data_IF_958642655041
#
_entry.id   IF_958642655041
#
_cell.length_a   1.000
_cell.length_b   1.000
_cell.length_c   1.000
_cell.angle_alpha   90.00
_cell.angle_beta   90.00
_cell.angle_gamma   90.00
#
_symmetry.space_group_name_H-M   'P 1'
#
loop_
_entity.id
_entity.type
_entity.pdbx_description
1 polymer ?
#
# COMPACT_ATOMS: atom_id res chain seq x y z
N UNK A 1 -11.12 -54.66 16.96
CA UNK A 1 -11.79 -53.45 17.89
C UNK A 1 -11.06 -52.49 17.86
N UNK A 2 -10.17 -52.85 18.97
CA UNK A 2 -8.67 -51.70 18.91
C UNK A 2 -8.13 -51.12 18.15
N UNK A 3 -8.01 -52.07 17.06
CA UNK A 3 -7.18 -51.12 15.64
C UNK A 3 -7.86 -50.09 14.99
N UNK A 4 -9.22 -50.53 14.52
CA UNK A 4 -9.67 -49.48 14.35
C UNK A 4 -10.00 -48.04 14.70
N UNK A 5 -10.21 -47.91 16.32
CA UNK A 5 -10.14 -46.67 16.37
C UNK A 5 -9.24 -46.04 16.42
N UNK A 6 -8.09 -46.54 16.64
CA UNK A 6 -6.68 -46.53 16.84
C UNK A 6 -6.41 -45.13 15.59
N UNK A 7 -7.00 -46.02 14.32
CA UNK A 7 -6.93 -45.53 12.88
C UNK A 7 -7.64 -44.42 12.85
N UNK A 8 -8.97 -44.28 13.23
CA UNK A 8 -10.02 -43.29 13.47
C UNK A 8 -9.35 -41.56 14.17
N UNK A 9 -8.21 -42.35 15.63
CA UNK A 9 -8.07 -41.10 16.15
C UNK A 9 -7.19 -40.46 15.32
N UNK A 10 -6.03 -41.32 14.82
CA UNK A 10 -4.84 -40.48 13.79
C UNK A 10 -5.41 -39.82 12.80
N UNK A 11 -6.43 -40.21 12.05
CA UNK A 11 -7.15 -39.11 10.99
C UNK A 11 -7.88 -38.54 11.14
N UNK A 12 -8.48 -38.14 12.49
CA UNK A 12 -8.84 -37.01 13.25
C UNK A 12 -7.77 -35.61 13.41
N UNK A 13 -6.67 -36.35 14.41
CA UNK A 13 -5.52 -35.53 14.54
C UNK A 13 -5.17 -34.86 12.97
N UNK A 14 -5.16 -35.50 11.93
CA UNK A 14 -4.44 -35.30 10.86
C UNK A 14 -5.57 -33.96 10.08
N UNK A 15 -6.53 -34.08 9.87
CA UNK A 15 -7.69 -33.34 10.11
C UNK A 15 -7.66 -31.79 10.92
N UNK A 16 -7.52 -31.90 12.43
CA UNK A 16 -7.68 -31.06 13.10
C UNK A 16 -6.10 -30.09 12.83
N UNK A 17 -5.23 -31.28 12.38
CA UNK A 17 -3.72 -29.81 12.22
C UNK A 17 -3.89 -28.75 10.89
N UNK A 18 -4.50 -29.32 9.96
CA UNK A 18 -5.19 -28.18 8.81
C UNK A 18 -5.78 -27.37 9.18
N UNK A 19 -6.41 -27.27 10.34
CA UNK A 19 -7.29 -26.10 11.20
C UNK A 19 -6.07 -25.18 11.45
N UNK A 20 -5.67 -25.25 11.69
CA UNK A 20 -4.09 -24.34 11.86
C UNK A 20 -4.06 -23.01 10.99
N UNK A 21 -5.14 -22.21 10.82
CA UNK A 21 -4.86 -21.08 10.13
C UNK A 21 -3.64 -20.55 9.79
N UNK A 22 -2.99 -20.41 8.67
CA UNK A 22 -1.78 -19.89 8.47
C UNK A 22 -1.91 -18.47 8.35
N UNK A 23 -2.06 -18.10 9.31
CA UNK A 23 -2.53 -16.36 9.45
C UNK A 23 -1.43 -16.20 7.75
N UNK A 24 -2.04 -15.72 6.73
CA UNK A 24 -1.43 -15.35 5.41
C UNK A 24 -1.19 -14.01 5.60
N UNK A 25 -0.31 -13.03 5.08
CA UNK A 25 0.18 -11.62 4.41
C UNK A 25 -1.12 -11.37 3.80
N UNK A 26 -1.63 -10.48 3.67
CA UNK A 26 -3.00 -9.55 3.26
C UNK A 26 -2.04 -8.77 2.21
N UNK A 27 -2.52 -8.87 1.22
CA UNK A 27 -2.15 -7.66 0.27
C UNK A 27 -3.64 -6.61 -0.10
N UNK A 28 -3.18 -6.04 -1.63
CA UNK A 28 -4.41 -4.88 -1.85
C UNK A 28 -5.32 -5.58 -2.50
N UNK A 29 -4.43 -6.78 -3.48
CA UNK A 29 -4.91 -7.21 -4.23
C UNK A 29 -5.48 -5.85 -5.90
N UNK A 30 -6.35 -6.37 -6.08
CA UNK A 30 -7.01 -5.66 -7.06
C UNK A 30 -7.98 -4.46 -7.18
N UNK A 31 -7.73 -3.59 -7.68
CA UNK A 31 -8.63 -2.36 -7.46
C UNK A 31 -9.49 -2.54 -8.49
N UNK A 32 -11.26 -2.30 -7.59
CA UNK A 32 -12.48 -2.29 -8.42
C UNK A 32 -13.00 -1.02 -8.67
N UNK A 33 -12.82 -0.08 -7.82
CA UNK A 33 -13.38 1.23 -8.59
C UNK A 33 -12.18 2.27 -7.15
N UNK A 34 -12.90 3.36 -7.95
CA UNK A 34 -12.40 5.10 -7.26
C UNK A 34 -13.21 5.79 -6.80
N UNK A 35 -13.35 6.74 -5.41
CA UNK A 35 -13.92 7.97 -5.17
C UNK A 35 -13.25 8.83 -5.32
N UNK A 36 -13.82 10.25 -5.46
CA UNK A 36 -13.17 11.39 -5.24
C UNK A 36 -13.84 12.36 -4.48
N UNK A 37 -13.13 12.97 -3.58
CA UNK A 37 -13.51 14.07 -2.66
C UNK A 37 -12.75 14.90 -2.51
N UNK A 38 -12.64 16.24 -3.35
CA UNK A 38 -11.86 17.42 -3.19
C UNK A 38 -10.86 16.74 -3.41
N UNK A 39 -9.58 17.23 -2.63
CA UNK A 39 -8.25 16.32 -2.94
C UNK A 39 -7.73 15.54 -2.63
N UNK A 40 -8.61 14.65 -2.30
CA UNK A 40 -8.64 13.15 -1.82
C UNK A 40 -9.27 12.53 -2.91
N UNK A 41 -8.24 10.90 -3.19
CA UNK A 41 -9.28 10.40 -3.79
C UNK A 41 -9.06 8.36 -3.43
N UNK A 42 -10.11 7.99 -3.15
CA UNK A 42 -9.74 6.67 -2.70
C UNK A 42 -9.73 5.26 -3.61
N UNK A 43 -8.99 4.49 -3.88
CA UNK A 43 -9.18 3.33 -4.54
C UNK A 43 -9.66 2.44 -3.51
N UNK A 44 -10.90 1.88 -4.07
CA UNK A 44 -11.50 0.45 -3.52
C UNK A 44 -10.51 -1.13 -3.90
N UNK A 45 -10.01 -1.78 -2.71
CA UNK A 45 -9.01 -2.98 -3.81
C UNK A 45 -9.52 -4.72 -2.82
N UNK A 46 -9.25 -5.37 -2.92
CA UNK A 46 -9.50 -6.65 -2.31
C UNK A 46 -9.91 -6.71 -1.08
N UNK A 47 -10.52 -7.45 -0.34
CA UNK A 47 -11.01 -7.91 1.23
C UNK A 47 -11.14 -6.32 2.03
N UNK A 48 -12.12 -5.83 1.58
CA UNK A 48 -12.45 -3.74 1.68
C UNK A 48 -11.27 -3.55 2.02
N UNK A 49 -10.14 -3.91 1.61
CA UNK A 49 -8.40 -2.46 2.04
C UNK A 49 -8.45 -1.53 0.87
N UNK A 50 -8.19 -0.59 1.65
CA UNK A 50 -8.53 0.67 0.62
C UNK A 50 -6.90 1.96 0.07
N UNK A 51 -7.16 2.26 -0.57
CA UNK A 51 -5.70 3.10 -0.75
C UNK A 51 -6.12 4.73 -0.93
N UNK A 52 -5.64 5.03 -0.14
CA UNK A 52 -5.74 7.25 -0.14
C UNK A 52 -4.60 7.72 -0.57
N UNK A 53 -5.03 8.85 -1.86
CA UNK A 53 -3.94 9.19 -2.25
C UNK A 53 -4.59 10.97 -1.59
N UNK A 54 -4.13 11.55 -1.09
CA UNK A 54 -4.09 12.99 -0.74
C UNK A 54 -3.10 13.91 -1.32
N UNK A 55 -3.73 15.04 -2.59
CA UNK A 55 -2.50 15.78 -2.84
C UNK A 55 -2.82 16.78 -2.12
N UNK A 56 -1.67 17.37 -1.18
CA UNK A 56 -1.59 18.51 -0.28
C UNK A 56 -0.89 19.64 -1.21
N UNK A 57 -0.46 19.06 -2.32
CA UNK A 57 0.29 20.27 -3.35
C UNK A 57 0.50 19.54 -4.78
N UNK A 58 0.96 19.71 -5.44
CA UNK A 58 1.24 18.73 -6.92
C UNK A 58 2.83 18.51 -6.75
N UNK A 59 3.26 18.78 -5.42
CA UNK A 59 4.41 17.81 -5.28
C UNK A 59 4.61 17.45 -4.29
N UNK A 60 3.66 16.73 -3.10
CA UNK A 60 3.52 16.58 -1.91
C UNK A 60 1.93 15.45 -2.29
N UNK A 61 2.84 14.68 -1.57
CA UNK A 61 1.38 13.43 -1.74
C UNK A 61 1.16 12.52 -0.34
N UNK A 62 -0.09 12.63 -0.16
CA UNK A 62 0.20 11.63 1.39
C UNK A 62 -0.85 10.59 0.77
N UNK A 63 0.06 9.48 1.19
CA UNK A 63 -0.84 8.26 1.54
C UNK A 63 -0.84 7.68 1.93
N UNK A 64 -2.26 6.60 2.37
CA UNK A 64 -2.80 6.10 3.53
C UNK A 64 -3.57 4.61 3.19
N UNK A 65 -2.77 4.07 3.30
CA UNK A 65 -3.16 2.57 2.89
C UNK A 65 -3.98 1.77 4.40
N UNK A 66 -5.03 1.14 3.97
CA UNK A 66 -5.91 0.37 5.58
C UNK A 66 -6.28 -0.72 4.76
N UNK A 67 -6.09 -1.55 5.78
CA UNK A 67 -6.08 -3.87 5.39
C UNK A 67 -7.96 -3.02 5.73
N UNK A 68 -8.37 -2.74 6.30
CA UNK A 68 -9.60 -3.26 6.74
C UNK A 68 -11.10 -1.82 5.83
N UNK A 69 -10.02 -0.94 5.25
CA UNK A 69 -11.04 0.49 5.06
C UNK A 69 -11.54 1.51 5.31
N UNK A 70 -11.13 1.26 6.82
CA UNK A 70 -11.06 2.49 7.72
C UNK A 70 -10.00 3.39 7.76
N UNK A 71 -10.28 4.78 7.51
CA UNK A 71 -9.09 5.68 7.92
C UNK A 71 -8.93 6.30 9.18
N UNK A 72 -8.91 5.09 10.53
CA UNK A 72 -8.86 5.69 11.46
C UNK A 72 -7.72 5.61 12.07
N UNK A 73 -7.59 6.16 13.33
CA UNK A 73 -5.94 6.46 14.03
C UNK A 73 -6.19 7.09 15.40
N UNK A 74 -5.65 6.44 16.29
CA UNK A 74 -5.79 6.80 17.48
C UNK A 74 -5.46 7.90 18.15
N UNK A 75 -4.61 8.88 17.47
CA UNK A 75 -4.17 9.94 17.13
C UNK A 75 -4.03 10.33 16.22
N UNK A 76 -4.06 11.72 15.97
CA UNK A 76 -3.38 12.48 14.67
C UNK A 76 -2.17 12.96 14.83
N UNK A 77 -1.68 13.04 13.89
CA UNK A 77 -0.06 13.31 13.99
C UNK A 77 0.63 14.15 14.23
N UNK A 78 1.18 14.33 15.67
CA UNK A 78 2.56 14.75 16.46
C UNK A 78 3.35 15.56 15.75
N UNK A 79 3.73 15.09 14.09
CA UNK A 79 4.27 16.08 13.50
C UNK A 79 4.08 17.18 12.49
N UNK A 80 2.83 16.69 11.76
CA UNK A 80 2.25 17.56 10.80
C UNK A 80 1.39 18.26 11.30
N UNK A 81 1.45 19.35 11.13
CA UNK A 81 0.75 20.58 11.48
C UNK A 81 -0.30 21.28 10.54
N UNK A 82 0.62 20.90 9.17
CA UNK A 82 -0.35 21.33 7.97
C UNK A 82 -0.53 20.72 6.95
N UNK A 83 -1.57 20.47 6.27
CA UNK A 83 -2.28 19.67 4.96
C UNK A 83 -2.16 20.23 4.03
N UNK A 84 -2.78 21.69 4.11
CA UNK A 84 -3.19 22.05 2.91
C UNK A 84 -1.52 22.49 2.37
N UNK A 85 -1.40 22.08 1.63
CA UNK A 85 0.21 23.07 1.11
C UNK A 85 -0.21 23.77 -0.63
N UNK A 86 -1.22 24.34 -0.73
CA UNK A 86 -1.34 25.36 -1.85
C UNK A 86 -2.57 24.30 -2.72
N UNK A 87 -2.87 23.08 -2.44
CA UNK A 87 -3.19 22.45 -3.83
C UNK A 87 -4.67 23.03 -4.09
N UNK A 88 -5.12 23.08 -5.02
CA UNK A 88 -6.92 23.97 -5.62
C UNK A 88 -7.28 22.84 -6.48
N UNK A 89 -8.80 22.84 -5.97
CA UNK A 89 -10.09 22.10 -6.73
C UNK A 89 -9.81 20.14 -6.33
N UNK A 90 -10.47 19.61 -7.14
CA UNK A 90 -10.50 18.28 -7.03
C UNK A 90 -9.55 17.60 -7.80
N UNK A 91 -8.96 16.24 -7.25
CA UNK A 91 -8.27 15.65 -7.91
C UNK A 91 -9.15 14.97 -9.21
N UNK A 92 -8.40 15.07 -10.44
CA UNK A 92 -8.81 14.58 -11.76
C UNK A 92 -7.73 12.79 -11.79
N UNK A 93 -8.49 12.23 -11.87
CA UNK A 93 -8.80 11.15 -12.05
C UNK A 93 -8.64 11.04 -13.45
N UNK A 94 -7.70 10.24 -14.39
CA UNK A 94 -7.84 9.59 -15.94
C UNK A 94 -8.36 8.25 -15.39
N UNK A 95 -9.42 7.24 -15.76
CA UNK A 95 -9.16 6.32 -16.24
C UNK A 95 -9.17 5.93 -17.75
N UNK A 96 -8.22 4.56 -17.53
CA UNK A 96 -7.81 3.53 -18.58
C UNK A 96 -8.13 2.48 -18.25
N UNK A 97 -8.49 1.78 -19.23
CA UNK A 97 -8.21 0.13 -19.27
C UNK A 97 -7.93 -0.68 -18.11
N UNK A 98 -6.45 -0.62 -17.97
CA UNK A 98 -5.95 -1.07 -16.77
C UNK A 98 -5.27 -0.30 -15.75
N UNK A 99 -5.19 1.14 -16.02
CA UNK A 99 -5.15 1.93 -15.17
C UNK A 99 -5.21 3.13 -14.78
N UNK A 100 -5.59 3.64 -13.58
CA UNK A 100 -5.89 5.62 -13.57
C UNK A 100 -4.63 6.19 -13.23
N UNK A 101 -4.81 7.45 -13.98
CA UNK A 101 -3.43 8.45 -13.94
C UNK A 101 -4.01 9.63 -13.23
N UNK A 102 -2.71 10.11 -12.28
CA UNK A 102 -3.64 11.56 -12.17
C UNK A 102 -2.57 12.31 -12.68
N UNK A 103 -2.47 13.65 -12.77
CA UNK A 103 -1.64 14.37 -12.99
C UNK A 103 -1.40 15.77 -12.16
N UNK A 104 -0.22 16.02 -11.80
CA UNK A 104 0.09 17.55 -11.16
C UNK A 104 0.69 18.63 -12.00
N UNK A 105 1.25 19.40 -11.76
CA UNK A 105 2.38 20.32 -12.20
C UNK A 105 3.86 19.65 -12.23
N UNK A 106 4.45 18.69 -11.45
CA UNK A 106 5.33 18.14 -11.05
C UNK A 106 5.15 16.60 -11.49
N UNK A 107 3.96 16.12 -10.76
CA UNK A 107 4.33 14.42 -10.96
C UNK A 107 3.18 13.92 -11.89
N UNK A 108 3.34 13.25 -12.21
CA UNK A 108 2.61 11.48 -13.27
C UNK A 108 2.56 10.16 -12.02
N UNK A 109 0.96 10.16 -11.81
CA UNK A 109 1.04 8.99 -10.97
C UNK A 109 0.16 8.43 -11.90
N UNK A 110 0.63 6.66 -11.83
CA UNK A 110 -0.25 5.96 -12.21
C UNK A 110 -0.61 4.53 -11.52
N UNK A 111 -1.80 3.94 -11.13
CA UNK A 111 -2.14 3.34 -10.22
C UNK A 111 -2.31 1.98 -11.57
N UNK A 112 -1.52 0.95 -11.28
CA UNK A 112 -2.63 -0.38 -12.09
C UNK A 112 -3.70 -0.69 -10.99
N UNK A 113 -4.77 -1.81 -12.04
CA UNK A 113 -6.17 -1.72 -11.21
C UNK A 113 -5.49 -3.41 -10.82
N UNK A 114 -4.67 -3.87 -11.38
CA UNK A 114 -4.90 -5.84 -11.54
C UNK A 114 -3.79 -6.45 -11.81
N UNK A 115 -2.66 -6.81 -10.33
CA UNK A 115 -3.11 -5.76 -8.98
C UNK A 115 -2.64 -3.95 -8.78
N UNK A 116 -3.45 -3.81 -7.46
CA UNK A 116 -3.04 -2.01 -7.03
C UNK A 116 -1.10 -1.99 -7.51
N UNK A 117 -0.97 -1.06 -8.17
CA UNK A 117 0.47 -0.44 -7.89
C UNK A 117 0.53 0.98 -7.85
N UNK A 118 0.66 1.36 -7.02
CA UNK A 118 1.14 3.11 -7.43
C UNK A 118 2.70 3.36 -7.73
N UNK A 119 2.71 3.97 -8.92
CA UNK A 119 3.75 5.00 -9.66
C UNK A 119 3.49 5.80 -9.74
N UNK A 120 5.10 6.55 -9.17
CA UNK A 120 5.30 8.05 -8.99
C UNK A 120 6.56 8.23 -10.30
N UNK A 121 5.96 8.79 -10.84
CA UNK A 121 7.13 9.44 -12.08
C UNK A 121 7.20 11.45 -12.07
N UNK A 122 8.21 11.75 -12.35
CA UNK A 122 8.23 12.86 -13.24
C UNK A 122 8.00 13.61 -14.06
N UNK A 123 7.68 14.62 -14.55
CA UNK A 123 6.62 15.27 -15.68
C UNK A 123 7.86 14.92 -16.53
N UNK A 124 8.50 14.83 -16.79
CA UNK A 124 9.50 13.43 -18.20
C UNK A 124 9.23 12.05 -17.88
N UNK A 125 8.52 11.74 -17.29
CA UNK A 125 8.10 10.04 -17.13
C UNK A 125 9.00 9.33 -17.07
N UNK A 126 10.47 10.19 -16.11
CA UNK A 126 11.10 9.22 -15.14
C UNK A 126 10.75 8.74 -14.00
N UNK A 127 10.33 7.23 -13.95
CA UNK A 127 10.11 6.78 -12.42
C UNK A 127 10.68 7.06 -11.14
N UNK A 128 10.35 7.25 -10.13
CA UNK A 128 10.65 7.87 -8.58
C UNK A 128 10.43 7.11 -8.11
N UNK A 129 9.43 6.51 -7.58
CA UNK A 129 8.82 5.70 -6.73
C UNK A 129 7.59 4.58 -7.16
N UNK A 130 7.74 3.33 -6.90
CA UNK A 130 6.80 2.58 -7.31
C UNK A 130 6.76 1.16 -6.47
N UNK A 131 5.76 0.90 -6.38
CA UNK A 131 5.34 -0.60 -5.42
C UNK A 131 6.23 -1.69 -6.33
N UNK A 132 6.61 -2.59 -5.00
CA UNK A 132 7.44 -3.61 -5.46
C UNK A 132 6.18 -4.92 -6.13
N UNK A 133 6.40 -4.81 -7.33
CA UNK A 133 5.19 -5.96 -7.77
C UNK A 133 3.51 -5.98 -6.93
N UNK A 134 2.92 -7.44 -6.82
CA UNK A 134 1.62 -7.16 -5.66
C UNK A 134 2.12 -6.76 -4.30
N UNK A 135 3.23 -6.61 -3.84
CA UNK A 135 3.55 -6.40 -2.38
C UNK A 135 3.90 -5.35 -1.90
N UNK A 136 3.19 -4.11 -2.99
CA UNK A 136 3.53 -2.82 -2.39
C UNK A 136 3.14 -2.12 -1.01
N UNK A 137 2.05 -2.87 -0.81
CA UNK A 137 1.25 -3.22 0.86
C UNK A 137 1.08 -4.70 1.50
N UNK A 138 1.46 -4.60 2.55
CA UNK A 138 1.59 -6.02 2.87
C UNK A 138 0.85 -5.76 4.85
N UNK A 139 -0.02 -6.28 5.13
CA UNK A 139 -0.71 -6.46 6.38
C UNK A 139 -0.61 -7.79 7.08
N UNK A 140 -0.27 -8.09 8.05
CA UNK A 140 0.21 -9.26 8.99
C UNK A 140 -0.39 -8.92 10.64
N UNK A 141 -1.97 -9.05 10.69
CA UNK A 141 -2.00 -9.72 12.10
C UNK A 141 -1.52 -8.19 13.23
N UNK A 142 -1.67 -6.78 12.35
CA UNK A 142 -1.57 -6.03 12.52
C UNK A 142 -0.63 -5.04 12.53
N UNK A 143 0.77 -5.92 12.02
CA UNK A 143 1.89 -5.37 11.46
C UNK A 143 1.42 -5.03 9.90
N UNK A 144 2.32 -3.93 9.89
CA UNK A 144 2.14 -3.34 8.52
C UNK A 144 3.49 -3.18 8.20
N UNK A 145 3.50 -2.98 6.42
CA UNK A 145 4.88 -3.32 5.76
C UNK A 145 4.50 -2.61 4.75
N UNK A 146 5.24 -1.68 3.89
CA UNK A 146 5.57 -1.60 2.88
C UNK A 146 6.79 -1.67 1.93
N UNK A 147 6.48 -2.24 0.47
CA UNK A 147 7.68 -2.93 -0.60
C UNK A 147 8.07 -1.72 -1.59
N UNK A 148 9.03 -1.29 -2.07
CA UNK A 148 9.17 -0.56 -3.02
C UNK A 148 10.12 -1.13 -4.05
N UNK A 149 10.59 -0.53 -4.88
CA UNK A 149 11.28 -1.28 -6.06
C UNK A 149 12.63 -0.39 -5.73
N UNK A 150 13.54 -1.34 -5.55
CA UNK A 150 15.18 -0.36 -5.38
C UNK A 150 15.77 -0.32 -6.65
N UNK A 151 16.20 0.67 -6.88
CA UNK A 151 17.11 0.83 -8.04
C UNK A 151 18.97 0.25 -7.80
N UNK A 152 19.55 -0.10 -8.79
CA UNK A 152 20.68 -0.41 -8.20
C UNK A 152 21.80 1.12 -7.90
N UNK A 153 20.85 2.48 -8.69
CA UNK A 153 22.17 3.25 -8.60
C UNK A 153 21.21 4.21 -7.56
N UNK A 154 20.59 3.71 -6.38
CA UNK A 154 19.53 4.28 -5.20
C UNK A 154 19.93 4.70 -4.48
N UNK A 155 20.33 5.98 -3.86
CA UNK A 155 21.22 5.99 -2.54
C UNK A 155 20.44 6.58 -1.46
N UNK A 156 20.37 6.32 -0.35
CA UNK A 156 19.53 6.97 0.79
C UNK A 156 20.17 7.56 2.18
N UNK A 157 19.50 8.43 2.50
CA UNK A 157 20.12 9.71 3.31
C UNK A 157 19.40 10.00 4.43
N UNK A 158 19.72 10.42 6.13
CA UNK A 158 18.27 10.85 6.84
C UNK A 158 18.35 9.58 7.86
N UNK A 159 17.50 9.54 8.36
CA UNK A 159 16.78 8.98 9.79
C UNK A 159 17.05 9.33 10.73
N UNK A 160 17.47 10.59 10.94
CA UNK A 160 17.96 11.70 11.73
C UNK A 160 18.93 11.17 12.44
N UNK A 161 19.43 11.01 13.97
CA UNK A 161 20.79 10.92 14.65
C UNK A 161 20.81 9.69 14.49
N UNK A 162 21.48 8.98 13.75
CA UNK A 162 21.78 7.38 13.61
C UNK A 162 23.60 7.17 13.64
N UNK A 163 24.45 6.47 14.01
CA UNK A 163 25.29 6.03 13.56
C UNK A 163 25.84 5.08 11.98
N UNK A 164 26.85 4.76 12.30
CA UNK A 164 27.28 4.49 10.75
C UNK A 164 27.33 4.93 9.34
N UNK A 165 27.44 4.58 8.25
CA UNK A 165 27.92 5.03 7.07
C UNK A 165 27.01 6.10 6.59
N UNK A 166 26.82 7.28 5.64
CA UNK A 166 26.10 8.27 5.53
C UNK A 166 24.90 7.69 4.74
N UNK A 167 25.43 7.12 3.28
CA UNK A 167 24.40 6.45 2.82
C UNK A 167 23.84 4.94 3.54
N UNK A 168 22.87 4.76 3.72
CA UNK A 168 21.71 3.91 4.07
C UNK A 168 21.46 2.64 3.26
N UNK A 169 21.81 2.90 1.64
CA UNK A 169 21.84 1.62 1.07
C UNK A 169 22.81 0.61 1.29
N UNK A 170 22.20 -0.39 0.99
CA UNK A 170 23.01 -2.17 1.43
C UNK A 170 23.34 -2.58 0.13
#
# INVERSE_FOLDING_TARGET
MKKSIFYCCVIFCILVSQAYSQKKEQYLGNCTSYSVNGNKVVFSCANNSKVMLQLCSGEVVKIWVSADGNFVRNNESFAVIEEDLGWKGTVNVKEEPSTYEIFTEQLRIRVNKAPFQLQIFDKYQKLLFSDYAEKGFVYDSGKIRTNKVLRNDEQFFGLGEKSGWKNRSI
#
